data_IF_404359828992
#
_entry.id   IF_404359828992
#
_cell.length_a   1.000
_cell.length_b   1.000
_cell.length_c   1.000
_cell.angle_alpha   90.00
_cell.angle_beta   90.00
_cell.angle_gamma   90.00
#
_symmetry.space_group_name_H-M   'P 1'
#
loop_
_entity.id
_entity.type
_entity.pdbx_description
1 polymer ?
#
# COMPACT_ATOMS: atom_id res chain seq x y z
N UNK A 1 2.16 3.15 4.13
CA UNK A 1 2.30 4.15 4.49
C UNK A 1 2.46 4.82 6.00
N UNK A 2 2.98 5.03 6.59
CA UNK A 2 3.43 5.64 7.95
C UNK A 2 2.95 7.22 7.79
N UNK A 3 1.58 7.52 8.56
CA UNK A 3 1.38 8.72 8.94
C UNK A 3 2.34 9.10 10.06
N UNK A 4 2.57 10.08 10.14
CA UNK A 4 3.55 10.74 11.68
C UNK A 4 2.84 12.05 11.87
N UNK A 5 1.74 12.45 12.19
CA UNK A 5 1.24 13.42 13.29
C UNK A 5 2.59 14.19 14.49
N UNK A 6 2.63 15.45 13.62
CA UNK A 6 3.99 15.80 14.04
C UNK A 6 3.47 17.45 14.96
N UNK A 7 2.39 17.76 14.51
CA UNK A 7 1.38 18.98 15.59
C UNK A 7 0.18 18.92 15.14
N UNK A 8 -0.83 18.80 16.16
CA UNK A 8 -2.15 19.27 15.93
C UNK A 8 -2.32 19.95 16.77
N UNK A 9 -3.37 20.63 16.29
CA UNK A 9 -4.41 21.82 17.01
C UNK A 9 -5.40 21.26 18.12
N UNK A 10 -5.45 22.02 19.08
CA UNK A 10 -6.34 20.69 20.55
C UNK A 10 -8.36 20.21 19.57
N UNK A 11 -8.42 21.17 18.66
CA UNK A 11 -9.74 20.73 17.76
C UNK A 11 -9.68 19.87 16.70
N UNK A 12 -8.41 19.17 16.73
CA UNK A 12 -8.37 18.60 15.51
C UNK A 12 -9.01 17.22 15.73
N UNK A 13 -9.75 17.14 14.37
CA UNK A 13 -10.15 15.25 14.55
C UNK A 13 -10.08 14.41 13.09
N UNK A 14 -9.81 13.18 13.55
CA UNK A 14 -8.91 12.62 12.87
C UNK A 14 -10.06 11.52 12.39
N UNK A 15 -10.78 11.35 11.23
CA UNK A 15 -10.98 9.94 11.04
C UNK A 15 -10.01 8.99 9.98
N UNK A 16 -10.51 7.81 10.26
CA UNK A 16 -9.35 7.00 9.52
C UNK A 16 -10.40 5.60 8.71
N UNK A 17 -9.75 5.35 7.91
CA UNK A 17 -10.47 4.11 6.71
C UNK A 17 -9.39 2.76 6.55
N UNK A 18 -9.26 1.85 6.76
CA UNK A 18 -7.91 1.23 6.29
C UNK A 18 -8.83 0.26 5.53
N UNK A 19 -8.32 -0.02 3.98
CA UNK A 19 -8.39 -1.11 3.09
C UNK A 19 -7.44 -2.45 3.55
N UNK A 20 -8.05 -3.73 2.74
CA UNK A 20 -7.11 -4.34 2.62
C UNK A 20 -6.17 -4.50 1.47
N UNK A 21 -5.23 -4.99 1.29
CA UNK A 21 -4.37 -5.12 0.20
C UNK A 21 -5.22 -5.55 -0.87
N UNK A 22 -5.84 -6.68 -0.33
CA UNK A 22 -6.64 -7.71 -1.30
C UNK A 22 -7.88 -7.23 -1.71
N UNK A 23 -8.52 -6.53 -0.85
CA UNK A 23 -9.56 -5.90 -1.05
C UNK A 23 -9.06 -4.66 -2.85
N UNK A 24 -8.45 -3.75 -2.30
CA UNK A 24 -7.94 -3.04 -3.48
C UNK A 24 -7.52 -3.86 -4.83
N UNK A 25 -7.04 -5.06 -4.48
CA UNK A 25 -6.59 -5.57 -5.99
C UNK A 25 -7.80 -6.13 -6.45
N UNK A 26 -8.49 -7.03 -5.41
CA UNK A 26 -9.58 -7.58 -6.03
C UNK A 26 -10.89 -6.78 -6.43
N UNK A 27 -10.87 -5.50 -5.92
CA UNK A 27 -12.24 -4.62 -6.81
C UNK A 27 -11.81 -4.10 -8.13
N UNK A 28 -11.41 -4.66 -8.99
CA UNK A 28 -11.47 -5.25 -9.91
C UNK A 28 -11.03 -3.26 -10.92
N UNK A 29 -10.49 -2.79 -10.41
CA UNK A 29 -10.41 -1.29 -10.34
C UNK A 29 -9.94 -1.23 -11.97
N UNK A 30 -10.77 -0.62 -12.77
CA UNK A 30 -9.89 -0.12 -14.45
C UNK A 30 -8.59 0.43 -13.88
N UNK A 31 -8.22 0.84 -15.11
CA UNK A 31 -6.63 1.31 -14.77
C UNK A 31 -6.87 2.88 -14.49
N UNK A 32 -8.16 3.71 -14.35
CA UNK A 32 -8.34 5.14 -13.76
C UNK A 32 -8.25 5.09 -12.01
N UNK A 33 -8.60 3.75 -11.75
CA UNK A 33 -8.50 3.91 -10.70
C UNK A 33 -7.48 3.72 -9.32
N UNK A 34 -6.41 2.89 -10.31
CA UNK A 34 -5.13 3.04 -9.66
C UNK A 34 -3.82 3.91 -10.03
N UNK A 35 -4.56 5.05 -11.38
CA UNK A 35 -3.90 6.21 -11.37
C UNK A 35 -4.13 6.90 -9.54
N UNK A 36 -5.78 7.29 -9.57
CA UNK A 36 -6.14 7.92 -8.48
C UNK A 36 -5.41 7.28 -7.24
N UNK A 37 -5.17 5.97 -6.89
CA UNK A 37 -4.44 5.70 -5.65
C UNK A 37 -2.87 6.15 -5.54
N UNK A 38 -2.31 6.44 -6.94
CA UNK A 38 -1.10 7.14 -6.98
C UNK A 38 -0.76 8.50 -6.85
N UNK A 39 -2.18 9.35 -6.84
CA UNK A 39 -1.88 10.59 -7.20
C UNK A 39 -2.21 11.04 -5.40
N UNK A 40 -3.18 9.85 -4.76
CA UNK A 40 -3.18 10.45 -3.34
C UNK A 40 -2.38 9.92 -2.82
N UNK A 41 -1.62 8.94 -3.38
CA UNK A 41 0.10 8.51 -2.74
C UNK A 41 1.28 9.49 -3.20
N UNK A 42 0.94 10.26 -3.89
CA UNK A 42 1.78 11.90 -4.09
C UNK A 42 1.52 12.71 -3.53
N UNK A 43 0.23 12.95 -3.34
CA UNK A 43 -0.11 14.01 -2.49
C UNK A 43 -0.96 13.84 -1.34
N UNK A 44 0.07 13.52 -0.09
CA UNK A 44 -0.51 13.15 1.27
C UNK A 44 -1.47 13.62 1.81
N UNK A 45 -1.66 15.28 1.76
CA UNK A 45 -2.99 16.30 2.05
C UNK A 45 -3.56 16.58 1.19
N UNK A 46 -4.44 16.55 0.84
CA UNK A 46 -5.91 17.61 0.27
C UNK A 46 -6.53 18.61 0.94
N UNK A 47 -6.65 19.79 0.55
CA UNK A 47 -7.54 20.83 1.20
C UNK A 47 -8.74 20.30 0.56
N UNK A 48 -9.70 19.95 1.66
CA UNK A 48 -11.20 20.19 0.97
C UNK A 48 -11.71 21.45 1.30
N UNK A 49 -12.93 21.55 0.19
CA UNK A 49 -13.97 22.99 0.04
C UNK A 49 -14.70 21.91 2.06
N UNK A 50 -15.24 23.28 2.28
CA UNK A 50 -15.79 23.24 3.32
C UNK A 50 -17.18 22.06 3.29
N UNK A 51 -17.79 22.35 1.99
CA UNK A 51 -18.77 21.12 1.84
C UNK A 51 -17.88 19.83 1.55
N UNK A 52 -17.45 19.71 0.99
CA UNK A 52 -16.93 18.64 1.13
C UNK A 52 -16.09 17.70 2.01
N UNK A 53 -15.62 18.39 3.38
CA UNK A 53 -15.29 18.18 4.19
C UNK A 53 -16.57 17.60 5.32
N UNK A 54 -17.43 18.41 4.75
CA UNK A 54 -18.49 17.59 5.50
C UNK A 54 -19.40 16.76 5.43
N UNK A 55 -19.56 16.40 3.87
CA UNK A 55 -19.75 15.46 3.27
C UNK A 55 -18.50 13.72 3.52
N UNK A 56 -17.34 14.16 3.34
CA UNK A 56 -16.26 12.96 3.96
C UNK A 56 -17.24 12.64 5.58
N UNK A 57 -17.02 14.05 6.31
CA UNK A 57 -16.73 13.52 7.88
C UNK A 57 -18.47 12.58 8.09
N UNK A 58 -19.70 13.23 7.40
CA UNK A 58 -20.82 12.36 7.25
C UNK A 58 -20.60 10.73 6.59
N UNK A 59 -19.96 10.62 5.95
CA UNK A 59 -19.67 9.29 5.31
C UNK A 59 -18.51 8.97 6.11
N UNK A 60 -17.67 9.30 6.70
CA UNK A 60 -16.81 8.28 7.91
C UNK A 60 -18.00 8.12 9.15
N UNK A 61 -18.31 8.78 9.45
CA UNK A 61 -19.75 8.68 10.28
C UNK A 61 -20.65 7.26 9.95
N UNK A 62 -21.34 7.50 8.99
CA UNK A 62 -21.89 6.29 8.42
C UNK A 62 -21.02 4.98 8.17
N UNK A 63 -19.81 5.08 8.00
CA UNK A 63 -19.17 4.03 7.84
C UNK A 63 -18.78 3.00 9.25
N UNK A 64 -18.71 4.06 10.05
CA UNK A 64 -18.32 4.18 11.75
C UNK A 64 -19.64 2.96 11.88
N UNK A 65 -20.91 3.56 11.89
CA UNK A 65 -22.10 3.26 12.59
C UNK A 65 -22.10 1.84 11.84
N UNK A 66 -22.04 1.18 10.27
CA UNK A 66 -21.84 0.54 9.86
C UNK A 66 -21.33 -1.28 10.21
N UNK A 67 -19.93 -0.28 10.08
CA UNK A 67 -19.19 -1.25 11.00
C UNK A 67 -19.31 -1.87 12.12
N UNK A 68 -20.17 -0.99 13.16
CA UNK A 68 -20.55 -1.35 14.29
C UNK A 68 -21.44 -2.38 14.46
N UNK A 69 -22.59 -2.25 13.43
CA UNK A 69 -23.57 -3.10 13.38
C UNK A 69 -23.42 -4.17 13.07
N UNK A 70 -22.54 -4.73 11.74
CA UNK A 70 -22.30 -5.64 10.71
C UNK A 70 -21.04 -5.94 10.92
N UNK A 71 -19.98 -5.51 11.54
CA UNK A 71 -18.92 -6.17 12.07
C UNK A 71 -18.40 -7.01 10.52
N UNK A 72 -17.56 -7.86 10.83
CA UNK A 72 -16.58 -8.60 9.95
C UNK A 72 -17.53 -9.26 8.89
N UNK A 73 -18.95 -9.53 9.22
CA UNK A 73 -19.76 -9.95 8.31
C UNK A 73 -20.38 -8.74 6.99
N UNK A 74 -19.54 -7.42 7.03
CA UNK A 74 -19.84 -6.54 5.69
C UNK A 74 -18.82 -7.74 4.30
N UNK A 75 -20.22 -7.36 3.50
CA UNK A 75 -19.58 -8.47 2.43
C UNK A 75 -18.35 -7.19 1.14
N UNK A 76 -17.45 -8.04 0.37
CA UNK A 76 -16.63 -8.14 -0.23
C UNK A 76 -17.37 -6.81 -1.05
N UNK A 77 -18.05 -6.98 -1.96
CA UNK A 77 -18.85 -6.48 -2.57
C UNK A 77 -19.66 -5.07 -2.53
N UNK A 78 -19.86 -4.67 -0.85
CA UNK A 78 -20.28 -3.52 -0.40
C UNK A 78 -18.97 -2.78 0.37
N UNK A 79 -18.01 -3.33 0.99
CA UNK A 79 -16.26 -2.70 0.87
C UNK A 79 -15.54 -2.19 -0.35
N UNK A 80 -15.88 -2.96 -1.51
CA UNK A 80 -16.00 -2.37 -2.68
C UNK A 80 -15.95 -1.21 -3.33
N UNK A 81 -17.24 -1.18 -2.75
CA UNK A 81 -18.66 -0.21 -2.84
C UNK A 81 -18.58 1.22 -2.04
N UNK A 82 -17.91 1.03 -1.33
CA UNK A 82 -16.84 2.43 -0.54
C UNK A 82 -16.34 2.52 -0.82
N UNK A 83 -15.17 1.59 -1.15
CA UNK A 83 -13.97 2.01 -1.64
C UNK A 83 -14.01 3.11 -2.96
N UNK A 84 -14.99 2.80 -3.72
CA UNK A 84 -15.01 3.22 -5.18
C UNK A 84 -15.66 4.85 -4.67
N UNK A 85 -16.77 4.61 -3.94
CA UNK A 85 -17.39 5.82 -3.80
C UNK A 85 -16.32 7.16 -3.50
N UNK A 86 -15.09 6.63 -2.02
CA UNK A 86 -14.51 7.11 -1.76
C UNK A 86 -13.64 7.97 -2.77
N UNK A 87 -13.03 6.79 -3.58
CA UNK A 87 -11.84 7.33 -4.30
C UNK A 87 -12.75 8.46 -5.82
N UNK A 88 -13.92 8.04 -5.99
CA UNK A 88 -15.00 8.87 -6.72
C UNK A 88 -15.09 10.18 -6.18
N UNK A 89 -15.24 10.22 -4.91
CA UNK A 89 -15.85 11.75 -4.50
C UNK A 89 -14.41 12.95 -4.62
N UNK A 90 -13.15 12.07 -4.31
CA UNK A 90 -11.76 13.05 -4.63
C UNK A 90 -12.17 13.48 -5.60
N UNK A 91 -12.32 12.88 -6.49
CA UNK A 91 -12.54 13.29 -8.09
C UNK A 91 -13.39 14.83 -8.77
N UNK A 92 -15.24 14.11 -8.09
CA UNK A 92 -16.05 15.16 -8.14
C UNK A 92 -15.73 16.23 -6.77
N UNK A 93 -15.43 16.19 -5.91
CA UNK A 93 -15.38 17.21 -4.50
C UNK A 93 -13.91 18.17 -4.65
N UNK A 94 -12.71 17.38 -5.54
CA UNK A 94 -11.36 18.34 -5.35
C UNK A 94 -11.47 18.10 -6.78
N UNK A 95 -12.19 18.77 -7.81
CA UNK A 95 -11.61 19.17 -9.15
C UNK A 95 -9.91 19.99 -9.64
N UNK A 96 -9.44 20.57 -8.65
CA UNK A 96 -8.00 21.01 -9.21
C UNK A 96 -7.14 19.98 -8.83
N UNK A 97 -7.51 18.76 -7.99
CA UNK A 97 -7.11 17.05 -7.42
C UNK A 97 -7.07 16.40 -8.84
N UNK A 98 -8.49 16.40 -9.44
CA UNK A 98 -8.93 15.81 -9.85
C UNK A 98 -8.20 16.13 -11.71
N UNK A 99 -7.70 17.18 -11.96
CA UNK A 99 -7.09 17.42 -13.38
C UNK A 99 -5.76 16.67 -13.03
N UNK A 100 -4.66 17.23 -11.42
CA UNK A 100 -3.82 16.44 -11.54
C UNK A 100 -3.59 14.42 -11.93
N UNK A 101 -4.78 13.78 -12.06
CA UNK A 101 -5.21 12.92 -11.90
C UNK A 101 -5.53 12.51 -14.01
N UNK A 102 -5.80 13.38 -14.21
CA UNK A 102 -6.53 12.99 -15.61
C UNK A 102 -5.38 13.48 -16.49
N UNK A 103 -3.83 14.19 -16.13
CA UNK A 103 -2.87 13.92 -16.71
C UNK A 103 -2.69 12.74 -16.28
N UNK A 104 -2.17 12.34 -18.06
CA UNK A 104 -1.70 11.19 -18.46
C UNK A 104 -0.03 11.06 -17.84
N UNK A 105 -0.56 9.94 -16.86
CA UNK A 105 0.99 9.72 -16.08
C UNK A 105 2.42 10.03 -17.40
N UNK A 106 2.98 10.97 -16.75
CA UNK A 106 4.59 10.34 -17.55
C UNK A 106 4.72 9.09 -17.26
N UNK A 107 5.67 8.94 -18.86
CA UNK A 107 5.93 7.86 -19.41
C UNK A 107 6.80 6.61 -18.33
N UNK A 108 7.24 7.89 -17.21
CA UNK A 108 8.07 7.07 -15.90
C UNK A 108 7.26 7.00 -15.21
N UNK A 109 6.14 6.93 -15.03
CA UNK A 109 5.09 6.84 -14.05
C UNK A 109 4.54 5.71 -14.25
N UNK A 110 4.17 5.37 -16.04
CA UNK A 110 3.47 4.05 -16.34
C UNK A 110 4.99 2.93 -15.80
N UNK A 111 5.87 3.06 -16.25
CA UNK A 111 7.26 2.28 -15.87
C UNK A 111 7.30 2.07 -14.30
N UNK A 112 7.14 3.08 -14.04
CA UNK A 112 6.98 2.99 -12.31
C UNK A 112 5.54 1.66 -11.91
N UNK A 113 4.74 1.97 -12.32
CA UNK A 113 3.66 1.20 -11.98
C UNK A 113 3.79 -0.63 -12.03
N UNK A 114 4.57 -0.34 -13.46
CA UNK A 114 4.79 -2.06 -14.01
C UNK A 114 6.08 -2.30 -13.19
N UNK A 115 6.75 -1.66 -12.58
CA UNK A 115 7.63 -2.18 -11.46
C UNK A 115 6.98 -2.39 -10.34
N UNK A 116 6.16 -1.97 -9.81
CA UNK A 116 5.66 -2.07 -8.59
C UNK A 116 4.72 -3.42 -8.54
N UNK A 117 4.11 -3.56 -9.81
CA UNK A 117 3.17 -4.40 -10.07
C UNK A 117 3.73 -5.90 -10.52
N UNK A 118 4.74 -5.94 -11.08
CA UNK A 118 6.10 -7.11 -11.25
C UNK A 118 6.43 -7.58 -9.61
N UNK A 119 7.09 -6.21 -8.53
CA UNK A 119 7.38 -6.47 -7.41
C UNK A 119 6.44 -7.55 -6.70
N UNK A 120 4.62 -6.97 -7.03
CA UNK A 120 3.88 -7.90 -6.04
C UNK A 120 3.65 -8.80 -6.52
N UNK A 121 3.71 -9.52 -7.76
CA UNK A 121 3.64 -10.42 -8.70
C UNK A 121 5.44 -11.36 -8.18
N UNK A 122 6.40 -11.20 -8.13
CA UNK A 122 7.49 -12.02 -8.01
C UNK A 122 8.12 -11.78 -6.52
N UNK A 123 7.87 -10.83 -5.72
CA UNK A 123 9.22 -10.73 -4.15
C UNK A 123 9.03 -11.77 -3.60
N UNK A 124 8.36 -12.73 -3.35
CA UNK A 124 8.70 -14.20 -3.25
C UNK A 124 9.39 -14.89 -3.33
N UNK A 125 9.73 -14.70 -4.80
CA UNK A 125 11.00 -15.46 -5.43
C UNK A 125 12.15 -15.19 -5.88
N UNK A 126 11.56 -13.56 -6.33
CA UNK A 126 12.87 -13.21 -6.88
C UNK A 126 13.09 -11.50 -5.82
N UNK A 127 14.18 -11.25 -5.23
CA UNK A 127 14.63 -10.42 -4.08
C UNK A 127 15.79 -9.03 -4.95
N UNK A 128 16.07 -9.75 -6.28
CA UNK A 128 17.02 -8.69 -7.08
C UNK A 128 16.61 -7.98 -8.25
N UNK A 129 16.98 -6.35 -7.99
CA UNK A 129 16.53 -5.39 -8.73
C UNK A 129 16.80 -6.03 -10.52
N UNK A 130 17.92 -6.77 -10.53
CA UNK A 130 18.13 -6.94 -11.65
C UNK A 130 17.10 -7.66 -12.82
N UNK A 131 16.28 -8.76 -11.74
CA UNK A 131 15.37 -9.49 -12.07
C UNK A 131 13.98 -8.49 -13.04
N UNK A 132 13.88 -7.59 -12.02
CA UNK A 132 12.40 -6.60 -12.43
C UNK A 132 13.26 -5.48 -13.36
N UNK A 133 14.23 -5.12 -13.88
CA UNK A 133 14.75 -4.60 -14.76
C UNK A 133 14.97 -5.53 -15.68
N UNK A 134 15.00 -6.81 -16.31
CA UNK A 134 15.08 -7.78 -17.36
C UNK A 134 13.51 -7.97 -17.78
N UNK A 135 12.87 -7.92 -16.53
CA UNK A 135 11.27 -8.25 -17.35
C UNK A 135 10.91 -6.79 -17.56
N UNK A 136 11.31 -5.41 -17.14
CA UNK A 136 11.01 -4.21 -18.16
C UNK A 136 11.93 -3.78 -19.54
N UNK A 137 12.64 -4.89 -19.57
CA UNK A 137 13.62 -4.17 -21.12
C UNK A 137 14.17 -3.19 -20.78
N UNK A 138 15.00 -2.80 -18.96
CA UNK A 138 15.80 -1.66 -18.81
C UNK A 138 17.34 -2.42 -18.23
N UNK A 139 18.15 -1.37 -18.36
CA UNK A 139 19.20 -1.29 -17.54
C UNK A 139 18.49 -1.43 -16.26
N UNK A 140 19.39 -1.69 -14.54
CA UNK A 140 19.07 -1.88 -13.38
C UNK A 140 19.57 -0.47 -13.16
N UNK A 141 20.27 0.30 -14.00
CA UNK A 141 20.73 1.59 -13.36
C UNK A 141 19.37 2.90 -13.36
N UNK A 142 19.06 2.34 -14.87
CA UNK A 142 17.82 3.21 -14.83
C UNK A 142 16.77 3.11 -14.26
N UNK A 143 16.48 1.35 -13.94
CA UNK A 143 15.25 1.30 -13.45
C UNK A 143 15.34 1.75 -11.67
N UNK A 144 16.57 1.59 -11.03
CA UNK A 144 16.99 2.85 -9.52
C UNK A 144 16.38 4.15 -9.87
N UNK A 145 16.78 4.50 -10.87
CA UNK A 145 17.04 6.62 -10.85
C UNK A 145 15.45 6.27 -11.31
N UNK A 146 14.67 5.41 -12.39
CA UNK A 146 13.27 5.89 -12.40
C UNK A 146 12.28 5.89 -11.22
N UNK A 147 12.77 4.64 -10.19
CA UNK A 147 11.87 4.44 -8.96
C UNK A 147 12.30 5.59 -7.59
N UNK A 148 13.85 5.88 -7.63
CA UNK A 148 13.77 6.81 -6.94
C UNK A 148 13.25 7.90 -7.34
N UNK A 149 12.86 8.39 -8.39
CA UNK A 149 12.37 9.75 -9.14
C UNK A 149 10.86 9.46 -9.05
N UNK A 150 10.49 8.86 -8.71
CA UNK A 150 8.73 8.25 -8.71
C UNK A 150 8.64 8.32 -7.42
N UNK A 151 9.14 7.57 -6.44
CA UNK A 151 8.32 7.04 -5.04
C UNK A 151 9.31 7.78 -3.83
N UNK A 152 10.39 8.45 -4.36
CA UNK A 152 11.71 9.19 -3.22
C UNK A 152 12.14 8.09 -2.60
N UNK A 153 11.80 6.59 -2.96
CA UNK A 153 12.26 4.88 -2.48
C UNK A 153 13.37 4.90 -3.19
N UNK A 154 14.42 3.70 -3.00
CA UNK A 154 15.02 2.76 -4.21
C UNK A 154 14.30 1.37 -4.69
N UNK A 155 14.57 1.20 -5.33
CA UNK A 155 13.71 -0.02 -6.10
C UNK A 155 14.25 -1.39 -5.17
N UNK A 156 15.14 -1.25 -4.00
CA UNK A 156 15.18 -2.51 -3.04
C UNK A 156 14.85 -2.26 -1.68
N UNK A 157 14.55 -0.78 -1.64
CA UNK A 157 13.76 -0.60 -0.36
C UNK A 157 12.27 -0.88 -0.39
N UNK A 158 11.63 -0.73 -2.19
CA UNK A 158 10.59 -1.48 -1.90
C UNK A 158 9.92 -2.73 -2.12
N UNK A 159 10.96 -3.06 -2.92
CA UNK A 159 11.07 -5.20 -2.93
C UNK A 159 11.10 -5.35 -1.61
N UNK A 160 12.27 -5.00 -0.78
CA UNK A 160 12.32 -5.36 1.16
C UNK A 160 10.86 -4.88 1.98
N UNK A 161 10.46 -3.57 1.74
CA UNK A 161 9.18 -3.35 1.95
C UNK A 161 8.14 -4.27 2.15
N UNK A 162 8.20 -4.59 0.82
CA UNK A 162 6.80 -5.59 0.22
C UNK A 162 7.22 -7.09 0.64
N UNK A 163 8.48 -7.56 0.95
CA UNK A 163 8.60 -9.17 1.63
C UNK A 163 8.43 -9.15 3.32
N UNK A 164 8.73 -7.52 3.68
CA UNK A 164 8.34 -7.20 5.09
C UNK A 164 7.24 -7.40 5.45
N UNK A 165 6.28 -6.93 4.77
CA UNK A 165 4.88 -6.44 4.84
C UNK A 165 4.35 -7.84 5.14
N UNK A 166 4.43 -9.05 4.07
CA UNK A 166 3.96 -10.25 4.07
C UNK A 166 4.42 -11.07 5.00
N UNK A 167 5.72 -10.78 5.21
CA UNK A 167 6.50 -11.88 6.54
C UNK A 167 5.72 -11.80 7.61
N UNK A 168 5.31 -10.02 7.94
CA UNK A 168 4.66 -9.57 9.06
C UNK A 168 3.42 -10.31 9.09
N UNK A 169 2.48 -10.16 7.82
CA UNK A 169 1.39 -10.78 8.16
C UNK A 169 1.08 -12.18 8.32
N UNK A 170 1.87 -12.97 7.17
CA UNK A 170 2.31 -14.59 7.58
C UNK A 170 2.34 -15.01 9.24
N UNK A 171 3.08 -14.50 9.55
CA UNK A 171 3.72 -14.65 11.19
C UNK A 171 2.76 -14.04 12.28
N UNK A 172 1.73 -13.25 12.20
CA UNK A 172 0.32 -12.88 12.48
C UNK A 172 -0.78 -13.68 12.52
N UNK A 173 -0.98 -14.31 11.72
CA UNK A 173 -2.24 -15.21 11.11
C UNK A 173 -1.89 -16.39 11.18
N UNK A 174 -0.51 -17.11 11.00
CA UNK A 174 -0.38 -18.49 10.44
C UNK A 174 0.11 -19.48 11.90
N UNK A 175 0.09 -20.05 12.02
CA UNK A 175 0.81 -21.20 13.21
C UNK A 175 2.09 -21.92 12.14
N UNK A 176 2.36 -21.62 11.11
CA UNK A 176 3.39 -21.85 10.16
C UNK A 176 4.85 -21.78 11.18
N UNK A 177 5.56 -22.46 10.75
CA UNK A 177 6.94 -22.46 11.10
C UNK A 177 7.88 -21.17 10.55
N UNK A 178 8.73 -20.64 11.39
CA UNK A 178 9.41 -19.50 10.53
C UNK A 178 10.25 -19.44 9.70
N UNK A 179 10.67 -21.59 9.56
CA UNK A 179 11.38 -21.80 8.47
C UNK A 179 10.46 -21.68 7.08
N UNK A 180 9.47 -21.97 7.61
CA UNK A 180 9.01 -22.58 6.25
C UNK A 180 8.47 -21.17 5.61
N UNK A 181 8.16 -20.32 6.17
CA UNK A 181 7.95 -18.31 6.09
C UNK A 181 8.99 -18.63 5.36
N UNK A 182 10.27 -18.40 6.00
CA UNK A 182 11.43 -18.08 5.34
C UNK A 182 11.52 -18.92 4.06
N UNK A 183 11.21 -19.93 3.98
CA UNK A 183 11.38 -20.84 2.26
C UNK A 183 10.21 -20.53 1.47
N UNK A 184 8.57 -20.11 1.59
CA UNK A 184 8.10 -19.34 1.10
C UNK A 184 8.29 -17.87 0.63
N UNK A 185 8.91 -17.24 1.15
CA UNK A 185 9.25 -15.92 1.03
C UNK A 185 10.61 -15.86 0.33
N UNK A 186 11.53 -17.20 -0.46
CA UNK A 186 12.48 -17.46 -1.24
C UNK A 186 13.99 -16.77 -0.30
N UNK A 187 13.81 -17.07 0.91
CA UNK A 187 14.90 -16.94 1.67
C UNK A 187 15.62 -18.87 0.97
N UNK A 188 16.86 -18.84 0.81
CA UNK A 188 17.77 -19.93 1.08
C UNK A 188 17.45 -20.92 2.67
N UNK A 189 17.54 -20.38 3.63
CA UNK A 189 17.51 -20.30 4.75
C UNK A 189 17.25 -19.52 6.27
N UNK A 190 16.36 -20.28 7.18
CA UNK A 190 15.66 -19.75 7.92
C UNK A 190 16.87 -18.39 8.56
N UNK A 191 18.06 -18.65 8.78
CA UNK A 191 19.10 -17.92 9.40
C UNK A 191 19.36 -16.38 8.58
N UNK A 192 19.21 -16.51 7.09
CA UNK A 192 19.51 -15.43 6.16
C UNK A 192 17.85 -14.25 6.76
N UNK A 193 16.66 -15.19 6.18
CA UNK A 193 15.57 -14.61 6.46
C UNK A 193 15.23 -13.69 8.05
N UNK A 194 15.87 -14.23 9.20
CA UNK A 194 15.85 -13.96 10.47
C UNK A 194 16.80 -12.98 10.73
N UNK A 195 18.28 -12.55 10.06
CA UNK A 195 19.06 -11.84 9.57
C UNK A 195 18.25 -10.01 8.93
N UNK A 196 17.77 -11.08 7.94
CA UNK A 196 16.92 -9.88 6.63
C UNK A 196 16.04 -8.88 8.12
N UNK A 197 15.12 -9.45 8.16
CA UNK A 197 13.92 -9.26 9.20
C UNK A 197 13.78 -8.47 10.08
N UNK A 198 15.44 -8.58 10.92
CA UNK A 198 15.93 -7.92 12.18
C UNK A 198 16.18 -7.09 11.89
N UNK A 199 17.01 -6.99 10.68
CA UNK A 199 17.78 -5.95 10.16
C UNK A 199 16.68 -4.32 9.55
N UNK A 200 15.64 -4.93 9.41
CA UNK A 200 14.12 -3.91 8.71
C UNK A 200 13.19 -4.26 9.93
N UNK A 201 12.84 -4.70 10.82
CA UNK A 201 12.33 -4.44 12.05
C UNK A 201 12.64 -4.07 13.72
N UNK A 202 13.69 -4.51 13.69
CA UNK A 202 14.90 -4.21 14.70
C UNK A 202 14.26 -5.29 15.21
N UNK A 203 13.83 -6.53 15.17
CA UNK A 203 13.37 -7.28 16.16
C UNK A 203 13.86 -9.14 15.27
N UNK A 204 13.73 -10.15 16.50
CA UNK A 204 13.72 -11.24 14.92
C UNK A 204 12.02 -11.97 15.13
N UNK A 205 12.05 -12.69 13.93
CA UNK A 205 10.31 -12.75 13.48
C UNK A 205 10.00 -13.68 14.76
N UNK A 206 10.48 -14.25 15.24
CA UNK A 206 9.95 -15.02 16.60
C UNK A 206 9.55 -14.46 17.62
N UNK A 207 10.20 -13.20 17.81
CA UNK A 207 10.29 -12.03 18.99
C UNK A 207 8.98 -11.39 18.37
N UNK A 208 8.75 -11.16 17.46
CA UNK A 208 7.53 -10.12 16.89
C UNK A 208 6.45 -10.75 16.60
N UNK A 209 6.38 -12.37 16.24
CA UNK A 209 5.42 -13.66 16.52
C UNK A 209 4.76 -13.46 17.64
N UNK A 210 5.67 -13.31 19.11
CA UNK A 210 5.05 -13.25 20.18
C UNK A 210 5.22 -12.47 21.12
N UNK A 211 5.24 -10.77 20.29
CA UNK A 211 4.65 -9.59 20.45
C UNK A 211 3.39 -9.12 19.80
N UNK A 212 2.48 -10.36 19.07
CA UNK A 212 1.12 -9.94 18.19
C UNK A 212 0.39 -10.98 19.01
N UNK A 213 0.94 -12.31 19.06
CA UNK A 213 -0.52 -12.97 20.05
C UNK A 213 -0.58 -12.74 21.39
#
# INVERSE_FOLDING_TARGET
SFVQLLTASDDVEIHAVMFSQQLIQNAGMGKNMMDKFHIIGKHYVFPLSEVASMLYAEMFTFLSHLYKEIGENLSEAMSQSFLSLMLQGVSELCPEQAKLIETPGSRHFLQYRIFVRLVHADYAREHQVAHYARKMNMQPSALCRLVKKESGHTAMEIINQTLIMDAKTQLRTENTPVKDIALGLGFNNAAFFNKFFKKHTGVTPQMFRNSVR
#
